data_IF_171807574540
#
_entry.id   IF_171807574540
#
_cell.length_a   1.000
_cell.length_b   1.000
_cell.length_c   1.000
_cell.angle_alpha   90.00
_cell.angle_beta   90.00
_cell.angle_gamma   90.00
#
_symmetry.space_group_name_H-M   'P 1'
#
loop_
_entity.id
_entity.type
_entity.pdbx_description
1 polymer ?
#
# COMPACT_ATOMS: atom_id res chain seq x y z
N UNK A 1 -15.21 2.86 2.07
CA UNK A 1 -14.70 2.48 0.86
C UNK A 1 -13.76 3.11 0.40
N UNK A 2 -12.50 2.34 0.33
CA UNK A 2 -11.31 2.49 -0.05
C UNK A 2 -10.94 1.77 -1.47
N UNK A 3 -10.12 1.04 -2.42
CA UNK A 3 -9.72 0.59 -2.76
C UNK A 3 -10.10 -0.86 -3.09
N UNK A 4 -9.86 -1.20 -1.74
CA UNK A 4 -9.89 -2.79 -1.90
C UNK A 4 -11.70 -3.37 -1.33
N UNK A 5 -12.54 -2.46 -0.67
CA UNK A 5 -13.52 -2.59 -1.14
C UNK A 5 -14.46 -2.08 -2.02
N UNK A 6 -13.95 -0.94 -2.74
CA UNK A 6 -14.31 -0.86 -3.97
C UNK A 6 -14.02 -1.38 -5.37
N UNK A 7 -13.33 -1.87 -5.41
CA UNK A 7 -12.60 -3.31 -6.40
C UNK A 7 -13.55 -4.60 -5.94
N UNK A 8 -13.68 -5.18 -4.40
CA UNK A 8 -14.15 -6.13 -4.23
C UNK A 8 -16.07 -5.98 -4.72
N UNK A 9 -16.38 -5.21 -4.61
CA UNK A 9 -17.96 -4.48 -4.61
C UNK A 9 -18.24 -4.47 -6.21
N UNK A 10 -17.02 -4.38 -6.95
CA UNK A 10 -17.67 -3.55 -8.44
C UNK A 10 -16.90 -5.16 -8.87
N UNK A 11 -16.31 -5.82 -8.80
CA UNK A 11 -16.04 -7.30 -9.50
C UNK A 11 -17.27 -8.37 -8.69
N UNK A 12 -17.74 -8.10 -7.64
CA UNK A 12 -18.78 -8.65 -7.24
C UNK A 12 -20.12 -8.46 -7.87
N UNK A 13 -20.51 -7.20 -7.66
CA UNK A 13 -21.86 -6.51 -8.44
C UNK A 13 -21.78 -6.60 -9.88
N UNK A 14 -20.55 -6.61 -10.63
CA UNK A 14 -20.81 -7.06 -12.04
C UNK A 14 -20.78 -8.18 -12.56
N UNK A 15 -20.46 -9.16 -11.52
CA UNK A 15 -20.96 -10.68 -11.70
C UNK A 15 -22.13 -10.76 -11.42
N UNK A 16 -23.41 -10.55 -10.67
CA UNK A 16 -24.89 -9.83 -10.68
C UNK A 16 -24.29 -10.62 -9.24
N UNK A 17 -23.68 -10.41 -8.44
CA UNK A 17 -24.43 -10.30 -7.03
C UNK A 17 -25.12 -9.11 -6.61
N UNK A 18 -25.68 -9.22 -5.13
CA UNK A 18 -26.07 -8.31 -4.51
C UNK A 18 -25.37 -8.00 -3.51
N UNK A 19 -24.90 -6.87 -3.64
CA UNK A 19 -24.17 -6.37 -2.94
C UNK A 19 -24.01 -4.88 -2.40
N UNK A 20 -23.68 -4.61 -1.16
CA UNK A 20 -24.39 -3.59 -0.10
C UNK A 20 -22.91 -3.58 0.27
N UNK A 21 -22.36 -1.97 0.72
CA UNK A 21 -21.37 -1.52 0.65
C UNK A 21 -21.95 0.12 1.77
N UNK A 22 -21.25 -0.35 2.86
CA UNK A 22 -21.05 0.70 3.92
C UNK A 22 -20.15 1.35 3.73
N UNK A 23 -19.85 2.59 4.24
CA UNK A 23 -19.18 3.63 4.58
C UNK A 23 -19.39 4.73 5.42
N UNK A 24 -18.46 4.93 6.33
CA UNK A 24 -18.99 5.81 7.65
C UNK A 24 -18.54 7.22 7.13
N UNK A 25 -17.80 7.18 6.10
CA UNK A 25 -17.49 9.11 4.87
C UNK A 25 -18.58 8.90 4.08
N UNK A 26 -18.32 9.86 3.47
CA UNK A 26 -19.05 10.25 2.11
C UNK A 26 -17.88 11.12 0.96
N UNK A 27 -18.13 10.29 -0.06
CA UNK A 27 -16.97 10.64 -1.28
C UNK A 27 -17.66 11.46 -1.76
N UNK A 28 -16.94 12.52 -2.43
CA UNK A 28 -15.05 11.93 -2.26
C UNK A 28 -14.81 12.38 -0.76
N UNK A 29 -13.72 11.80 -0.22
CA UNK A 29 -12.96 12.22 0.74
C UNK A 29 -11.87 12.56 1.09
N UNK A 30 -10.83 13.01 1.51
CA UNK A 30 -9.53 13.41 1.74
C UNK A 30 -9.04 12.33 2.55
N UNK A 31 -8.05 11.02 2.18
CA UNK A 31 -7.50 10.39 2.38
C UNK A 31 -5.78 10.57 3.31
N UNK A 32 -4.99 10.69 3.99
CA UNK A 32 -3.81 10.97 3.95
C UNK A 32 -2.83 9.15 3.44
N UNK A 33 -2.20 10.13 2.25
CA UNK A 33 -1.55 9.14 1.49
C UNK A 33 -0.57 9.39 0.49
N UNK A 34 0.63 9.07 0.32
CA UNK A 34 1.66 9.58 -0.43
C UNK A 34 1.02 9.40 -2.10
N UNK A 35 0.36 8.57 -2.20
CA UNK A 35 -1.03 8.69 -3.20
C UNK A 35 -0.17 7.79 -4.00
N UNK A 36 1.15 7.39 -4.23
CA UNK A 36 1.83 6.56 -5.15
C UNK A 36 0.90 4.97 -5.59
N UNK A 37 1.10 5.30 -6.82
CA UNK A 37 0.31 3.49 -7.65
C UNK A 37 1.60 3.16 -8.62
N UNK A 38 2.49 1.94 -8.11
CA UNK A 38 3.41 0.87 -9.25
C UNK A 38 2.51 1.31 -10.51
N UNK A 39 2.87 0.91 -11.53
CA UNK A 39 2.32 0.76 -13.05
C UNK A 39 1.51 -0.39 -12.92
N UNK A 40 2.02 -1.47 -12.55
CA UNK A 40 1.58 -3.09 -12.52
C UNK A 40 -0.02 -3.00 -11.99
N UNK A 41 -0.54 -1.94 -11.33
CA UNK A 41 -2.14 -1.70 -11.15
C UNK A 41 -2.75 -1.86 -12.30
N UNK A 42 -2.71 -1.54 -13.53
CA UNK A 42 -2.96 -1.47 -14.71
C UNK A 42 -3.41 -2.91 -15.28
N UNK A 43 -2.83 -3.91 -14.86
CA UNK A 43 -3.33 -5.09 -14.92
C UNK A 43 -4.83 -5.51 -14.09
N UNK A 44 -4.53 -5.14 -13.20
CA UNK A 44 -5.92 -4.88 -12.17
C UNK A 44 -7.33 -3.79 -12.34
N UNK A 45 -7.21 -2.44 -12.63
CA UNK A 45 -7.76 -1.75 -13.11
C UNK A 45 -8.26 -1.59 -14.39
N UNK A 46 -9.40 -1.07 -14.74
CA UNK A 46 -9.88 -0.59 -16.16
C UNK A 46 -8.97 0.85 -16.16
N UNK A 47 -8.70 0.88 -18.03
CA UNK A 47 -7.91 2.48 -18.21
C UNK A 47 -7.99 3.51 -17.49
N UNK A 48 -9.77 3.30 -17.37
CA UNK A 48 -10.49 4.91 -17.26
C UNK A 48 -10.06 5.39 -15.45
N UNK A 49 -9.18 4.94 -14.70
CA UNK A 49 -8.36 5.33 -13.95
C UNK A 49 -7.26 6.35 -13.91
N UNK A 50 -6.98 6.05 -15.36
CA UNK A 50 -5.69 7.09 -15.56
C UNK A 50 -6.51 8.56 -16.04
N UNK A 51 -7.72 8.36 -15.73
CA UNK A 51 -8.38 10.38 -15.80
C UNK A 51 -7.99 10.78 -14.22
N UNK A 52 -8.03 10.38 -13.80
CA UNK A 52 -7.44 10.84 -12.23
C UNK A 52 -5.88 10.74 -11.74
N UNK A 53 -5.03 10.36 -12.96
CA UNK A 53 -3.79 10.15 -11.93
C UNK A 53 -3.18 11.43 -12.76
N UNK A 54 -2.73 12.46 -11.57
CA UNK A 54 -1.72 13.52 -11.25
C UNK A 54 -0.75 13.82 -11.73
N UNK A 55 0.16 12.67 -11.86
CA UNK A 55 1.92 12.62 -12.05
C UNK A 55 2.03 11.19 -12.40
N UNK A 56 2.85 11.28 -13.69
CA UNK A 56 3.59 9.84 -13.98
C UNK A 56 5.01 10.12 -13.39
N UNK A 57 5.36 8.98 -13.26
CA UNK A 57 6.91 8.68 -12.31
C UNK A 57 8.04 7.86 -13.36
N UNK A 58 9.06 8.59 -13.52
CA UNK A 58 10.29 7.73 -15.02
C UNK A 58 11.36 7.32 -13.90
N UNK A 59 11.00 7.93 -12.56
CA UNK A 59 12.72 7.63 -11.86
C UNK A 59 12.83 8.11 -10.43
N UNK A 60 13.34 7.10 -9.70
CA UNK A 60 13.62 7.84 -8.43
C UNK A 60 15.01 9.04 -8.09
N UNK A 61 14.40 9.61 -7.49
CA UNK A 61 15.62 10.88 -6.21
C UNK A 61 16.30 10.03 -5.27
N UNK A 62 17.35 8.99 -4.81
CA UNK A 62 17.90 8.67 -4.05
C UNK A 62 18.36 10.01 -3.13
N UNK A 63 17.67 10.08 -1.32
CA UNK A 63 18.76 10.99 -0.97
C UNK A 63 19.21 10.22 0.36
N UNK A 64 20.09 10.37 1.03
CA UNK A 64 20.66 10.06 2.43
C UNK A 64 20.86 11.56 2.95
N UNK A 65 19.76 11.36 4.09
CA UNK A 65 20.05 12.70 4.88
C UNK A 65 20.53 14.59 4.33
N UNK A 66 19.13 13.93 2.93
CA UNK A 66 19.34 15.61 2.18
C UNK A 66 20.97 15.89 1.54
N UNK A 67 21.31 15.04 2.15
CA UNK A 67 23.17 15.60 1.64
C UNK A 67 23.75 14.96 0.18
N UNK A 68 23.43 13.54 -0.28
CA UNK A 68 23.83 12.84 -1.48
C UNK A 68 22.37 12.05 -2.61
N UNK A 69 22.65 12.68 -3.58
CA UNK A 69 22.06 12.45 -4.59
C UNK A 69 22.31 11.40 -5.16
N UNK A 70 21.42 10.36 -5.56
CA UNK A 70 21.75 9.70 -6.83
C UNK A 70 20.10 9.49 -7.48
N UNK A 71 20.00 9.97 -8.84
CA UNK A 71 19.34 9.45 -9.49
C UNK A 71 19.02 8.48 -10.44
N UNK A 72 17.78 8.06 -10.53
CA UNK A 72 18.38 6.40 -11.41
C UNK A 72 16.26 6.75 -12.56
N UNK A 73 16.88 6.85 -13.50
CA UNK A 73 15.94 6.71 -14.28
C UNK A 73 15.36 5.48 -15.46
N UNK A 74 13.76 5.49 -15.69
CA UNK A 74 13.36 4.23 -16.40
C UNK A 74 12.98 4.80 -17.26
N UNK A 75 13.19 4.21 -18.71
CA UNK A 75 12.90 4.58 -19.58
C UNK A 75 11.33 4.78 -20.22
N UNK A 76 11.00 3.44 -19.22
CA UNK A 76 9.56 3.38 -19.35
C UNK A 76 8.53 3.97 -17.58
N UNK A 77 7.31 4.14 -17.58
CA UNK A 77 6.82 4.77 -16.08
C UNK A 77 6.86 3.57 -15.57
N UNK A 78 6.67 4.10 -14.00
CA UNK A 78 7.00 3.07 -12.77
C UNK A 78 5.86 3.50 -11.95
N UNK A 79 5.49 4.49 -11.57
CA UNK A 79 4.28 4.75 -10.38
C UNK A 79 3.41 5.45 -11.67
N UNK A 80 2.17 5.78 -10.70
CA UNK A 80 1.11 7.18 -11.12
C UNK A 80 0.85 7.89 -9.68
N UNK A 81 1.00 9.09 -9.61
CA UNK A 81 0.40 9.99 -8.48
C UNK A 81 -0.85 9.97 -8.56
N UNK A 82 -1.97 9.82 -7.78
CA UNK A 82 -3.03 10.49 -7.26
C UNK A 82 -3.05 11.11 -6.02
N UNK A 83 -4.91 11.51 -6.36
CA UNK A 83 -4.75 12.43 -5.14
C UNK A 83 -5.94 11.30 -4.46
N UNK A 84 -6.40 10.78 -3.27
CA UNK A 84 -6.98 9.76 -2.99
C UNK A 84 -8.74 9.75 -3.21
N UNK A 85 -8.94 11.15 -2.63
CA UNK A 85 -10.11 11.39 -2.86
C UNK A 85 -10.70 11.31 -4.57
N UNK A 86 -10.28 11.85 -5.19
CA UNK A 86 -10.54 11.68 -6.69
C UNK A 86 -10.47 10.10 -7.11
N UNK A 87 -9.09 9.26 -6.57
CA UNK A 87 -8.73 8.05 -6.81
C UNK A 87 -10.16 6.78 -6.25
N UNK A 88 -10.23 7.24 -4.88
CA UNK A 88 -11.26 6.46 -4.64
C UNK A 88 -12.76 6.94 -4.83
N UNK A 89 -13.33 7.91 -4.82
CA UNK A 89 -14.76 8.30 -5.14
C UNK A 89 -14.42 7.56 -6.44
N UNK A 90 -13.50 7.45 -7.69
CA UNK A 90 -13.58 7.00 -9.23
C UNK A 90 -13.98 5.15 -9.08
N UNK A 91 -13.13 4.73 -8.30
CA UNK A 91 -13.57 3.21 -7.98
C UNK A 91 -14.65 3.13 -7.04
N UNK A 92 -15.13 3.89 -6.49
CA UNK A 92 -16.24 4.09 -6.27
C UNK A 92 -17.82 4.63 -6.83
N UNK A 93 -17.59 5.31 -7.59
CA UNK A 93 -18.54 5.65 -8.96
C UNK A 93 -18.32 4.46 -10.04
N UNK A 94 -17.12 3.17 -10.11
CA UNK A 94 -17.36 2.51 -11.05
C UNK A 94 -17.92 1.11 -10.55
N UNK A 95 -18.01 1.17 -9.27
CA UNK A 95 -18.88 0.02 -8.23
C UNK A 95 -20.44 0.36 -8.44
N UNK A 96 -20.85 1.80 -8.45
CA UNK A 96 -22.07 2.08 -8.09
C UNK A 96 -22.42 1.73 -9.44
N UNK A 97 -22.06 2.00 -10.82
CA UNK A 97 -22.82 2.00 -12.03
C UNK A 97 -22.88 0.39 -12.32
N UNK A 98 -22.31 -0.17 -12.01
CA UNK A 98 -22.42 -2.42 -11.70
C UNK A 98 -23.75 -2.43 -10.84
N UNK A 99 -24.38 -1.66 -10.28
CA UNK A 99 -25.36 -2.19 -9.44
C UNK A 99 -24.93 -2.12 -8.01
N UNK A 100 -24.00 -1.62 -7.60
CA UNK A 100 -23.25 -1.83 -5.96
C UNK A 100 -24.19 -0.84 -5.57
N UNK A 101 -25.29 -1.44 -4.33
CA UNK A 101 -25.65 -0.46 -3.36
C UNK A 101 -24.63 -0.02 -2.21
N UNK A 102 -24.43 1.57 -2.35
CA UNK A 102 -24.00 2.57 -1.36
C UNK A 102 -24.41 3.14 -0.35
N UNK A 103 -24.14 2.81 0.73
CA UNK A 103 -24.42 3.49 1.89
C UNK A 103 -23.49 4.42 2.53
N UNK A 104 -23.30 5.76 2.30
CA UNK A 104 -22.21 6.55 2.75
C UNK A 104 -22.77 7.33 4.44
N UNK A 105 -22.02 7.56 4.92
CA UNK A 105 -22.54 8.49 5.75
C UNK A 105 -22.79 7.63 7.22
N UNK A 106 -23.11 5.96 6.62
CA UNK A 106 -23.73 4.91 8.03
C UNK A 106 -22.50 4.24 8.74
N UNK A 107 -22.66 4.38 10.39
CA UNK A 107 -21.68 3.93 10.96
C UNK A 107 -21.70 2.01 11.41
N UNK A 108 -20.73 1.30 11.31
CA UNK A 108 -21.24 0.37 11.75
C UNK A 108 -21.04 0.42 13.20
N UNK A 109 -21.62 -0.31 14.26
CA UNK A 109 -21.91 -0.33 15.61
C UNK A 109 -21.68 -1.93 16.24
N UNK A 110 -22.15 -2.69 15.49
CA UNK A 110 -22.11 -3.82 16.20
C UNK A 110 -21.09 -4.83 14.61
N UNK A 111 -20.71 -6.13 14.91
CA UNK A 111 -20.63 -7.07 13.69
C UNK A 111 -20.89 -8.08 14.56
N UNK A 112 -20.97 -9.45 14.19
CA UNK A 112 -21.49 -10.66 14.63
C UNK A 112 -21.34 -11.84 13.88
N UNK A 113 -20.96 -13.28 14.15
CA UNK A 113 -21.38 -14.00 13.38
C UNK A 113 -22.76 -14.65 13.39
N UNK A 114 -23.89 -15.08 12.55
CA UNK A 114 -24.83 -15.58 12.86
C UNK A 114 -25.56 -16.93 11.94
N UNK A 115 -25.77 -17.82 12.06
CA UNK A 115 -25.98 -19.21 11.38
C UNK A 115 -26.49 -18.75 10.01
N UNK A 116 -25.32 -19.25 9.32
CA UNK A 116 -25.60 -18.70 7.32
C UNK A 116 -24.79 -17.27 7.18
N UNK A 117 -23.73 -16.72 7.91
CA UNK A 117 -24.15 -15.61 7.37
C UNK A 117 -23.35 -14.31 8.80
N UNK A 118 -23.58 -13.24 8.72
CA UNK A 118 -22.86 -11.81 9.47
C UNK A 118 -23.93 -11.21 9.54
N UNK A 119 -24.38 -10.88 10.98
CA UNK A 119 -24.96 -9.63 10.69
C UNK A 119 -24.32 -8.34 11.06
N UNK A 120 -24.63 -7.35 10.52
CA UNK A 120 -23.93 -5.99 10.92
C UNK A 120 -25.12 -4.91 11.25
N UNK A 121 -25.04 -3.93 12.49
CA UNK A 121 -25.94 -3.23 13.27
C UNK A 121 -25.02 -1.94 12.76
N UNK A 122 -25.70 -1.03 12.25
CA UNK A 122 -25.19 0.51 11.64
C UNK A 122 -26.30 1.20 12.86
N UNK A 123 -25.71 2.49 12.51
CA UNK A 123 -27.08 3.51 13.05
C UNK A 123 -28.19 3.86 12.34
N UNK A 124 -28.43 3.23 11.12
CA UNK A 124 -29.61 3.48 10.78
C UNK A 124 -30.21 2.07 10.03
N UNK A 125 -29.82 0.49 10.72
CA UNK A 125 -30.82 -0.61 10.70
C UNK A 125 -29.50 -1.73 11.05
N UNK A 126 -29.97 -2.69 11.22
CA UNK A 126 -29.55 -3.97 10.84
C UNK A 126 -29.60 -4.86 9.48
N UNK A 127 -28.33 -5.42 9.29
CA UNK A 127 -28.16 -6.12 8.03
C UNK A 127 -27.69 -7.16 8.31
N UNK A 128 -28.20 -8.29 7.01
CA UNK A 128 -27.43 -10.04 6.91
C UNK A 128 -26.64 -10.04 5.83
N UNK A 129 -26.12 -10.83 5.64
CA UNK A 129 -25.02 -11.22 4.71
C UNK A 129 -24.27 -12.24 4.44
N UNK A 130 -24.55 -13.04 3.70
CA UNK A 130 -23.94 -14.49 3.69
C UNK A 130 -22.55 -14.24 3.89
N UNK A 131 -21.57 -13.39 3.12
CA UNK A 131 -20.17 -13.11 3.25
C UNK A 131 -20.07 -11.38 3.66
N UNK A 132 -19.13 -11.04 4.88
CA UNK A 132 -18.51 -10.12 4.60
C UNK A 132 -17.46 -9.67 4.51
N UNK A 133 -17.26 -8.41 3.73
CA UNK A 133 -15.53 -8.14 3.25
C UNK A 133 -15.07 -7.01 4.40
N UNK A 134 -14.37 -7.13 4.95
CA UNK A 134 -13.64 -6.36 6.15
C UNK A 134 -12.91 -5.39 4.85
N UNK A 135 -13.00 -4.17 4.26
CA UNK A 135 -12.59 -3.07 3.98
C UNK A 135 -12.39 -1.92 4.28
N UNK A 136 -12.17 -1.60 5.50
CA UNK A 136 -12.38 -0.68 6.97
C UNK A 136 -11.46 -0.12 7.32
N UNK A 137 -10.16 -0.19 6.62
CA UNK A 137 -8.64 -0.20 6.49
C UNK A 137 -8.10 0.32 7.80
N UNK A 138 -6.81 0.52 8.04
CA UNK A 138 -6.05 0.27 8.89
C UNK A 138 -6.62 0.32 10.21
N UNK A 139 -7.59 0.51 10.94
CA UNK A 139 -7.92 0.83 12.13
C UNK A 139 -9.50 0.12 12.40
N UNK A 140 -9.26 -1.39 11.13
CA UNK A 140 -10.40 -2.01 11.33
C UNK A 140 -11.41 -2.48 12.34
N UNK A 141 -12.29 -1.96 12.27
CA UNK A 141 -13.69 -2.43 13.51
C UNK A 141 -14.34 -4.06 13.24
N UNK A 142 -13.85 -4.39 11.81
CA UNK A 142 -14.49 -5.90 11.39
C UNK A 142 -13.03 -6.79 11.97
N UNK A 143 -12.06 -6.17 11.65
CA UNK A 143 -10.41 -7.24 12.23
C UNK A 143 -10.95 -7.14 13.98
N UNK A 144 -11.16 -5.95 14.43
CA UNK A 144 -11.43 -5.82 16.03
C UNK A 144 -12.36 -7.08 16.93
N UNK A 145 -13.42 -6.90 16.10
CA UNK A 145 -14.96 -7.23 16.14
C UNK A 145 -14.98 -9.01 15.99
N UNK A 146 -14.51 -9.33 14.76
CA UNK A 146 -14.47 -11.10 14.19
C UNK A 146 -13.71 -11.60 13.79
N UNK A 147 -12.19 -10.94 14.40
CA UNK A 147 -10.77 -11.60 14.43
C UNK A 147 -9.96 -11.11 15.68
N UNK A 148 -10.35 -11.33 16.75
CA UNK A 148 -9.95 -10.92 18.14
C UNK A 148 -8.33 -11.49 18.34
N UNK A 149 -8.16 -12.47 18.07
CA UNK A 149 -6.53 -13.14 18.15
C UNK A 149 -5.94 -12.26 17.47
N UNK A 150 -6.25 -11.91 15.97
CA UNK A 150 -5.16 -11.14 15.37
C UNK A 150 -4.66 -9.85 15.84
N UNK A 151 -3.04 -10.11 16.20
CA UNK A 151 -2.52 -9.13 16.28
C UNK A 151 -2.65 -7.76 14.98
N UNK A 152 -3.09 -6.56 15.45
CA UNK A 152 -2.68 -5.41 14.83
C UNK A 152 -1.84 -4.52 14.99
N UNK A 153 -0.65 -4.58 14.19
CA UNK A 153 0.63 -3.85 14.21
C UNK A 153 0.34 -2.62 13.15
N UNK A 154 0.14 -1.62 13.47
CA UNK A 154 0.62 -0.33 12.80
C UNK A 154 2.00 0.39 13.08
N UNK A 155 2.81 1.26 11.49
CA UNK A 155 3.59 2.11 12.01
C UNK A 155 3.20 3.49 12.21
N UNK A 156 3.88 4.37 12.64
CA UNK A 156 3.11 5.94 12.61
C UNK A 156 3.92 6.12 10.90
N UNK A 157 3.18 7.00 10.33
CA UNK A 157 3.44 7.84 9.36
C UNK A 157 2.66 9.50 9.58
N UNK A 158 3.63 10.51 9.03
CA UNK A 158 3.18 11.48 8.69
C UNK A 158 3.37 12.49 7.71
N UNK A 159 2.46 13.06 6.93
CA UNK A 159 2.57 13.59 5.54
C UNK A 159 1.61 14.83 5.60
N UNK A 160 2.26 16.18 4.50
CA UNK A 160 1.59 17.07 4.28
C UNK A 160 1.62 16.89 2.86
N UNK A 161 0.27 17.97 2.44
CA UNK A 161 0.34 18.25 1.15
C UNK A 161 0.38 19.30 0.72
N UNK A 162 1.46 19.87 0.15
CA UNK A 162 2.12 21.19 -0.56
C UNK A 162 1.75 21.82 -1.19
N UNK A 163 0.90 22.87 -1.61
CA UNK A 163 0.57 23.24 -2.65
C UNK A 163 1.82 24.22 -3.22
N UNK A 164 1.92 23.80 -4.73
CA UNK A 164 3.47 24.80 -5.43
C UNK A 164 2.34 25.96 -6.13
N UNK A 165 2.81 27.44 -5.53
CA UNK A 165 2.25 28.67 -6.09
C UNK A 165 2.58 28.23 -7.45
N UNK A 166 2.41 29.82 -8.39
CA UNK A 166 3.20 30.29 -9.41
C UNK A 166 4.60 30.50 -9.30
N UNK A 167 5.25 29.64 -9.88
CA UNK A 167 7.05 30.13 -9.92
C UNK A 167 7.53 29.03 -10.40
N UNK A 168 8.84 28.77 -10.05
CA UNK A 168 9.73 27.48 -9.97
C UNK A 168 9.11 26.33 -9.51
N UNK A 169 9.02 25.16 -10.98
CA UNK A 169 8.42 24.00 -10.01
C UNK A 169 9.76 23.05 -9.21
N UNK A 170 9.27 22.00 -8.61
CA UNK A 170 10.34 21.40 -7.71
C UNK A 170 11.23 20.49 -8.61
N UNK A 171 12.23 20.71 -8.41
CA UNK A 171 13.28 19.95 -9.30
C UNK A 171 13.19 18.33 -9.76
N UNK A 172 12.27 17.72 -8.53
CA UNK A 172 12.27 16.31 -9.37
C UNK A 172 10.91 16.26 -9.62
N UNK A 173 10.24 16.74 -11.00
CA UNK A 173 9.04 16.74 -11.32
C UNK A 173 9.24 15.37 -12.13
N UNK A 174 8.24 14.48 -11.77
CA UNK A 174 8.23 13.47 -12.69
C UNK A 174 9.38 12.09 -11.75
N UNK A 175 9.69 12.52 -11.20
CA UNK A 175 10.50 11.42 -10.02
C UNK A 175 10.37 11.34 -9.06
N UNK A 176 9.85 10.62 -8.15
CA UNK A 176 9.67 10.16 -6.79
C UNK A 176 11.01 10.16 -5.96
N UNK A 177 11.04 11.45 -4.93
CA UNK A 177 12.02 11.26 -4.32
C UNK A 177 12.03 10.31 -2.69
N UNK A 178 12.89 9.41 -2.26
CA UNK A 178 13.40 9.19 -1.20
C UNK A 178 14.25 9.28 -0.76
N UNK A 179 14.28 9.89 0.65
CA UNK A 179 15.47 10.37 1.39
C UNK A 179 15.60 8.75 2.78
N UNK A 180 16.34 8.28 2.81
CA UNK A 180 17.01 7.09 3.56
C UNK A 180 17.96 7.65 4.42
N UNK A 181 17.78 7.43 5.74
CA UNK A 181 18.91 7.91 7.03
C UNK A 181 18.29 9.18 7.58
N UNK A 182 17.36 9.52 7.08
CA UNK A 182 16.47 10.49 7.52
C UNK A 182 15.72 10.16 9.14
N UNK A 183 14.79 8.83 8.63
CA UNK A 183 14.46 7.78 9.84
C UNK A 183 15.55 7.25 10.70
N UNK A 184 15.75 6.48 11.43
CA UNK A 184 16.05 5.87 12.16
C UNK A 184 15.89 4.18 11.75
N UNK A 185 14.78 4.00 11.54
CA UNK A 185 14.56 2.83 10.18
C UNK A 185 13.36 3.18 9.22
N UNK A 186 12.80 3.40 7.99
CA UNK A 186 12.19 4.04 7.34
C UNK A 186 13.01 4.89 6.63
N UNK A 187 12.40 5.80 5.39
CA UNK A 187 12.33 6.87 4.89
C UNK A 187 10.76 7.97 4.98
N UNK A 188 11.56 9.44 4.33
CA UNK A 188 10.84 10.27 4.05
C UNK A 188 10.86 10.21 2.73
N UNK A 189 9.86 11.10 2.20
CA UNK A 189 9.25 11.01 0.93
C UNK A 189 9.08 12.18 0.17
N UNK A 190 9.01 12.96 -0.97
CA UNK A 190 8.54 14.02 -1.80
C UNK A 190 7.98 13.22 -3.10
N UNK A 191 6.61 13.28 -3.31
CA UNK A 191 6.35 12.78 -4.40
C UNK A 191 5.18 14.02 -5.01
N UNK A 192 5.49 14.14 -6.18
CA UNK A 192 4.99 15.11 -6.79
C UNK A 192 3.74 14.97 -7.36
N UNK A 193 2.67 15.94 -8.04
CA UNK A 193 0.86 15.91 -8.04
C UNK A 193 1.13 16.87 -9.15
N UNK A 194 -0.22 16.98 -9.90
CA UNK A 194 -0.77 18.51 -10.13
C UNK A 194 -0.53 19.54 -9.44
N UNK A 195 0.11 20.50 -9.68
CA UNK A 195 0.51 21.63 -8.51
C UNK A 195 0.48 21.37 -6.77
N UNK A 196 1.15 20.49 -6.55
CA UNK A 196 1.32 20.10 -5.20
C UNK A 196 2.55 18.49 -4.95
N UNK A 197 3.05 18.90 -3.78
CA UNK A 197 3.52 17.64 -3.18
C UNK A 197 3.01 17.05 -2.12
N UNK A 198 3.50 16.06 -2.14
CA UNK A 198 3.04 15.24 -1.17
C UNK A 198 4.29 15.09 -0.29
N UNK A 199 4.19 15.30 0.96
CA UNK A 199 5.92 15.51 1.89
C UNK A 199 5.36 14.52 2.72
N UNK A 200 6.20 13.89 3.57
CA UNK A 200 5.76 12.97 4.37
C UNK A 200 7.08 12.06 4.88
N UNK A 201 7.18 11.53 6.07
CA UNK A 201 7.87 10.72 6.29
C UNK A 201 7.34 9.06 7.44
N UNK A 202 8.15 7.90 6.94
CA UNK A 202 7.21 6.57 8.03
C UNK A 202 8.47 6.46 8.54
N UNK A 203 8.54 5.82 9.95
CA UNK A 203 9.05 5.03 10.82
C UNK A 203 9.04 3.89 10.73
N UNK A 204 9.36 2.36 10.37
CA UNK A 204 8.84 1.54 10.75
C UNK A 204 9.40 0.76 12.28
N UNK A 205 9.64 1.31 12.90
CA UNK A 205 9.45 1.37 14.35
C UNK A 205 8.38 1.78 15.57
N UNK A 206 7.67 0.17 15.98
CA UNK A 206 6.31 0.77 16.66
C UNK A 206 6.50 1.75 17.93
N UNK A 207 7.89 2.14 18.40
CA UNK A 207 8.02 3.85 18.97
C UNK A 207 9.04 4.30 18.39
N UNK A 208 8.62 5.22 17.75
CA UNK A 208 9.68 6.34 17.24
C UNK A 208 9.91 7.84 18.11
N UNK A 209 10.66 8.34 18.64
CA UNK A 209 11.46 8.83 19.68
C UNK A 209 10.80 10.31 19.49
N UNK A 210 10.28 10.62 18.34
CA UNK A 210 9.69 11.72 17.62
C UNK A 210 9.35 11.82 16.48
N UNK A 211 8.48 11.67 15.45
CA UNK A 211 8.47 11.34 14.20
C UNK A 211 7.84 12.77 13.37
N UNK A 212 7.44 14.02 14.22
CA UNK A 212 7.27 15.28 14.05
C UNK A 212 8.50 15.80 14.40
N UNK A 213 10.08 15.66 14.94
CA UNK A 213 10.45 15.99 14.92
C UNK A 213 11.88 15.79 13.82
N UNK A 214 11.42 14.65 13.23
CA UNK A 214 11.79 13.49 11.86
C UNK A 214 11.18 14.74 10.90
N UNK A 215 10.30 14.51 10.50
CA UNK A 215 9.37 15.54 9.62
C UNK A 215 9.94 16.90 9.27
N UNK A 216 9.76 17.81 10.66
CA UNK A 216 10.53 19.24 10.40
C UNK A 216 12.02 19.64 10.17
N UNK A 217 12.71 18.57 10.55
CA UNK A 217 14.04 18.53 10.40
C UNK A 217 14.59 17.86 8.85
N UNK A 218 13.67 17.03 8.22
CA UNK A 218 13.37 16.62 6.48
C UNK A 218 12.95 18.21 5.80
N UNK A 219 12.31 18.47 6.28
CA UNK A 219 11.18 19.61 5.80
C UNK A 219 12.06 20.68 5.53
N UNK A 220 12.93 21.33 6.72
CA UNK A 220 13.63 22.15 6.96
C UNK A 220 15.23 22.16 6.56
N UNK A 221 15.18 20.89 6.07
CA UNK A 221 16.69 20.33 5.15
C UNK A 221 16.69 20.17 4.11
N UNK A 222 15.37 20.03 3.34
CA UNK A 222 15.34 20.09 2.02
C UNK A 222 15.01 21.35 1.28
N UNK A 223 16.53 21.53 0.21
CA UNK A 223 16.42 22.92 -0.48
C UNK A 223 15.31 22.76 -1.20
N UNK A 224 14.70 22.04 -1.93
CA UNK A 224 13.65 22.54 -2.91
C UNK A 224 12.30 22.71 -2.31
N UNK A 225 12.10 22.61 -0.74
CA UNK A 225 11.00 22.75 0.03
C UNK A 225 11.25 24.03 0.57
N UNK A 226 12.35 25.08 0.13
CA UNK A 226 12.14 26.30 1.06
C UNK A 226 11.64 27.24 0.43
N UNK A 227 11.11 28.07 1.68
CA UNK A 227 10.07 29.29 1.07
C UNK A 227 8.42 28.58 1.12
N UNK A 228 8.64 27.51 0.30
CA UNK A 228 6.97 27.39 0.86
C UNK A 228 6.11 26.94 1.95
N UNK A 229 5.10 27.17 1.97
CA UNK A 229 4.05 27.01 2.95
C UNK A 229 3.82 25.64 2.93
N UNK A 230 4.76 25.11 4.68
CA UNK A 230 4.12 23.70 4.73
C UNK A 230 2.98 23.38 5.71
N UNK A 231 2.01 22.69 5.45
CA UNK A 231 1.09 22.82 5.99
C UNK A 231 1.33 21.81 7.59
N UNK A 232 0.31 21.66 8.83
CA UNK A 232 0.32 20.94 9.74
C UNK A 232 0.41 19.93 8.98
N UNK A 233 1.52 18.65 9.53
CA UNK A 233 1.33 17.19 8.94
C UNK A 233 -0.01 16.79 9.73
N UNK A 234 -0.19 15.46 8.94
CA UNK A 234 -1.49 15.00 9.29
C UNK A 234 -0.92 13.36 9.89
N UNK A 235 -1.23 12.48 11.10
CA UNK A 235 -0.72 11.62 11.32
C UNK A 235 -1.84 10.55 10.75
N UNK A 236 -1.24 9.29 9.91
CA UNK A 236 -1.51 7.66 9.43
C UNK A 236 -0.91 6.55 9.90
N UNK A 237 -1.70 5.81 10.79
CA UNK A 237 -1.31 4.41 10.94
C UNK A 237 -0.90 3.67 9.66
N UNK A 238 -0.19 2.83 9.46
CA UNK A 238 0.24 2.31 8.57
C UNK A 238 0.34 0.70 8.68
N UNK A 239 -0.83 0.03 8.38
CA UNK A 239 -0.38 -1.40 8.81
C UNK A 239 0.59 -2.34 7.81
N UNK A 240 1.70 -2.33 7.94
CA UNK A 240 2.61 -3.39 7.47
C UNK A 240 2.74 -4.82 7.55
N UNK A 241 2.91 -5.06 7.12
CA UNK A 241 2.62 -6.96 6.68
C UNK A 241 4.03 -7.17 7.58
N UNK A 242 4.15 -8.29 8.98
CA UNK A 242 5.50 -8.46 9.31
C UNK A 242 5.39 -10.01 9.69
N UNK A 243 6.76 -10.34 9.07
CA UNK A 243 7.22 -11.75 9.60
C UNK A 243 6.98 -12.98 10.30
N UNK A 244 6.83 -11.57 11.95
CA UNK A 244 6.91 -12.62 13.30
C UNK A 244 5.38 -12.57 13.45
N UNK A 245 4.46 -12.23 12.86
CA UNK A 245 2.97 -12.45 13.05
C UNK A 245 2.55 -14.03 12.25
N UNK A 246 3.07 -14.05 11.18
CA UNK A 246 2.92 -15.31 10.42
C UNK A 246 2.87 -16.44 11.71
N UNK A 247 2.18 -17.36 11.86
CA UNK A 247 1.88 -18.50 12.48
C UNK A 247 2.55 -19.61 11.01
N UNK A 248 2.95 -20.49 11.49
CA UNK A 248 4.15 -21.49 10.90
C UNK A 248 2.75 -22.35 10.40
N UNK A 249 1.46 -22.31 11.66
CA UNK A 249 0.32 -23.08 11.22
C UNK A 249 -0.89 -22.45 10.70
N UNK A 250 -1.63 -22.86 9.90
CA UNK A 250 -2.58 -22.08 8.95
C UNK A 250 -3.73 -22.15 10.02
N UNK A 251 -4.28 -21.16 10.10
CA UNK A 251 -5.59 -20.72 11.10
C UNK A 251 -5.03 -19.58 12.19
N UNK A 252 -4.03 -18.84 12.31
CA UNK A 252 -3.38 -17.70 13.41
C UNK A 252 -3.19 -16.75 12.86
N UNK A 253 -2.90 -16.07 11.51
CA UNK A 253 -3.21 -15.30 10.78
C UNK A 253 -4.18 -14.69 9.87
N UNK A 254 -5.25 -15.35 10.27
CA UNK A 254 -6.44 -15.52 9.36
C UNK A 254 -7.07 -13.71 8.97
N UNK A 255 -7.03 -14.33 7.37
CA UNK A 255 -8.04 -13.26 6.61
C UNK A 255 -9.26 -13.69 6.56
N UNK A 256 -9.65 -14.87 6.67
CA UNK A 256 -10.98 -15.57 7.02
C UNK A 256 -11.33 -15.93 8.04
N UNK A 257 -12.65 -15.75 8.90
CA UNK A 257 -12.92 -16.18 9.74
C UNK A 257 -14.79 -16.44 9.59
N UNK A 258 -15.22 -17.98 9.67
CA UNK A 258 -16.00 -18.14 8.97
C UNK A 258 -16.68 -17.20 7.85
N UNK A 259 -17.70 -16.43 7.63
CA UNK A 259 -18.09 -15.73 6.71
C UNK A 259 -17.74 -14.32 6.87
N UNK A 260 -16.29 -13.98 7.24
CA UNK A 260 -15.95 -12.85 7.06
C UNK A 260 -14.30 -13.06 6.34
N UNK A 261 -14.06 -12.08 5.95
CA UNK A 261 -13.06 -11.58 5.24
C UNK A 261 -12.38 -10.28 5.57
N UNK A 262 -11.00 -10.32 5.54
CA UNK A 262 -10.23 -8.90 5.52
C UNK A 262 -9.19 -8.75 4.24
N UNK A 263 -9.18 -7.19 3.75
CA UNK A 263 -8.81 -6.92 2.67
C UNK A 263 -8.43 -5.80 3.02
N UNK A 264 -6.81 -5.38 1.88
CA UNK A 264 -5.99 -4.41 2.01
C UNK A 264 -5.46 -3.95 3.44
N UNK A 265 -6.13 -2.68 3.16
CA UNK A 265 -5.14 -2.57 5.29
C UNK A 265 -5.51 -3.68 6.10
N UNK A 266 -7.11 -3.37 6.19
CA UNK A 266 -7.72 -4.23 7.17
C UNK A 266 -7.29 -5.66 7.62
N UNK A 267 -6.64 -6.37 6.57
CA UNK A 267 -5.57 -7.17 6.29
C UNK A 267 -4.16 -6.95 6.22
N UNK A 268 -3.67 -6.40 7.11
CA UNK A 268 -2.23 -5.92 6.78
C UNK A 268 -1.61 -6.13 5.54
N UNK A 269 -2.01 -6.15 4.45
CA UNK A 269 -1.43 -6.37 3.24
C UNK A 269 -0.93 -5.02 2.45
N UNK A 270 0.04 -4.69 3.03
CA UNK A 270 1.31 -3.68 2.67
C UNK A 270 2.27 -4.08 2.74
N UNK A 271 2.93 -3.57 1.21
CA UNK A 271 4.33 -4.20 1.18
C UNK A 271 5.78 -3.73 2.53
N UNK A 272 6.10 -4.28 2.88
CA UNK A 272 7.00 -3.77 4.09
C UNK A 272 8.33 -2.96 4.14
N UNK A 273 8.89 -3.06 2.50
CA UNK A 273 9.69 -2.42 1.94
C UNK A 273 9.46 -0.51 1.39
N UNK A 274 8.57 -0.58 0.92
CA UNK A 274 8.35 1.05 0.72
C UNK A 274 6.76 1.25 0.81
N UNK A 275 6.19 0.14 1.50
CA UNK A 275 4.64 0.75 2.24
C UNK A 275 4.16 0.89 0.94
N UNK A 276 4.33 0.22 0.38
CA UNK A 276 3.19 0.19 -1.37
C UNK A 276 1.77 -0.74 -0.78
N UNK A 277 0.65 0.02 -0.21
CA UNK A 277 -0.48 -0.35 -0.11
C UNK A 277 -1.72 -0.37 -1.44
N UNK A 278 -1.64 0.60 -2.04
CA UNK A 278 -3.32 0.64 -2.62
C UNK A 278 -3.01 -0.54 -4.31
N UNK A 279 -1.59 -1.31 -4.60
CA UNK A 279 -1.98 -1.88 -5.40
C UNK A 279 -2.53 -3.37 -4.81
N UNK A 280 -2.11 -3.45 -3.19
CA UNK A 280 -2.46 -4.86 -2.72
C UNK A 280 -3.88 -4.80 -1.98
N UNK A 281 -4.20 -3.59 -2.12
CA UNK A 281 -5.65 -3.32 -1.76
C UNK A 281 -6.73 -3.66 -2.70
N UNK A 282 -6.15 -2.82 -3.92
CA UNK A 282 -7.04 -3.54 -5.38
C UNK A 282 -6.62 -5.48 -5.13
N UNK A 283 -5.18 -5.46 -5.12
CA UNK A 283 -5.56 -7.05 -5.71
C UNK A 283 -6.24 -7.83 -4.99
N UNK A 284 -6.04 -7.83 -3.50
CA UNK A 284 -6.77 -8.53 -2.50
C UNK A 284 -7.89 -7.99 -3.10
N UNK A 285 -8.87 -7.43 -2.72
CA UNK A 285 -10.07 -7.37 -3.37
C UNK A 285 -10.71 -7.88 -4.40
N UNK A 286 -9.97 -7.92 -5.70
CA UNK A 286 -10.12 -8.52 -6.19
C UNK A 286 -10.15 -10.36 -6.05
N UNK A 287 -9.10 -10.95 -5.59
CA UNK A 287 -8.80 -12.65 -4.52
C UNK A 287 -10.04 -12.37 -3.87
N UNK A 288 -10.16 -11.88 -2.75
CA UNK A 288 -11.69 -12.06 -2.03
C UNK A 288 -12.87 -11.70 -3.00
N UNK A 289 -12.99 -11.07 -3.89
CA UNK A 289 -14.18 -10.93 -5.00
C UNK A 289 -14.36 -12.54 -5.69
N UNK A 290 -12.97 -12.51 -6.40
CA UNK A 290 -13.21 -14.49 -6.87
C UNK A 290 -13.45 -15.42 -6.20
N UNK A 291 -12.85 -15.59 -4.62
CA UNK A 291 -13.11 -16.39 -3.78
C UNK A 291 -14.86 -16.66 -3.44
N UNK A 292 -15.34 -15.50 -3.51
CA UNK A 292 -16.95 -15.41 -3.47
C UNK A 292 -17.55 -15.70 -4.60
N UNK A 293 -17.27 -15.54 -5.41
CA UNK A 293 -17.96 -16.08 -6.83
C UNK A 293 -17.91 -17.58 -6.96
N UNK A 294 -16.72 -18.00 -6.57
CA UNK A 294 -16.18 -19.52 -6.91
C UNK A 294 -17.21 -20.17 -5.56
N UNK A 295 -17.22 -20.33 -4.61
CA UNK A 295 -17.83 -20.78 -4.11
C UNK A 295 -19.43 -20.81 -4.08
N UNK A 296 -19.55 -19.67 -4.52
CA UNK A 296 -21.22 -19.43 -4.99
C UNK A 296 -21.62 -20.82 -6.40
N UNK A 297 -20.61 -20.44 -7.57
CA UNK A 297 -20.53 -21.33 -8.48
C UNK A 297 -20.13 -23.24 -8.04
N UNK A 298 -19.35 -23.02 -7.42
CA UNK A 298 -18.88 -24.64 -6.86
C UNK A 298 -19.20 -24.47 -5.18
N UNK A 299 -19.93 -25.04 -4.82
CA UNK A 299 -20.05 -25.69 -3.32
C UNK A 299 -19.14 -26.24 -2.58
N UNK A 300 -18.19 -26.87 -3.20
CA UNK A 300 -17.01 -27.86 -2.86
C UNK A 300 -15.66 -26.29 -2.55
N UNK A 301 -15.82 -25.31 -2.85
CA UNK A 301 -14.84 -24.18 -2.85
C UNK A 301 -15.41 -23.56 -1.88
N UNK A 302 -14.18 -22.35 -1.00
CA UNK A 302 -14.25 -22.17 0.37
C UNK A 302 -13.84 -20.97 0.17
N UNK A 303 -14.44 -19.50 0.98
CA UNK A 303 -13.68 -18.50 0.95
C UNK A 303 -12.04 -18.57 1.33
N UNK A 304 -11.74 -19.74 2.46
CA UNK A 304 -10.20 -19.84 2.85
C UNK A 304 -9.23 -19.64 1.23
N UNK A 305 -10.09 -20.31 -0.11
CA UNK A 305 -9.43 -20.24 -1.08
C UNK A 305 -8.52 -18.76 -1.63
N UNK A 306 -9.89 -17.63 -0.91
CA UNK A 306 -8.72 -16.49 -0.36
C UNK A 306 -7.14 -15.85 -0.01
N UNK A 307 -7.54 -17.03 1.33
CA UNK A 307 -6.38 -16.68 2.34
C UNK A 307 -5.01 -17.40 1.37
N UNK A 308 -5.37 -19.05 0.70
CA UNK A 308 -4.44 -19.18 -0.06
C UNK A 308 -3.73 -18.55 -1.45
N UNK A 309 -4.76 -17.85 -1.74
CA UNK A 309 -4.81 -17.29 -2.77
C UNK A 309 -3.29 -16.03 -2.10
N UNK A 310 -3.91 -15.00 -1.08
CA UNK A 310 -3.11 -14.50 -0.69
C UNK A 310 -1.53 -14.69 0.20
N UNK A 311 -1.74 -16.16 0.66
CA UNK A 311 -0.55 -16.53 0.68
C UNK A 311 0.06 -16.68 -0.12
N UNK A 312 0.23 -17.31 -1.10
CA UNK A 312 0.65 -17.41 -2.19
C UNK A 312 1.20 -16.29 -3.19
N UNK A 313 0.18 -15.12 -3.31
CA UNK A 313 0.70 -14.30 -4.53
C UNK A 313 1.45 -13.13 -3.57
N UNK A 314 1.31 -12.71 -2.34
CA UNK A 314 1.22 -11.80 -1.79
C UNK A 314 2.61 -11.87 -0.85
N UNK A 315 2.07 -13.19 0.50
CA UNK A 315 2.81 -12.84 1.34
C UNK A 315 4.31 -13.67 1.01
N UNK A 316 4.27 -14.49 -0.55
CA UNK A 316 5.33 -15.16 -0.72
C UNK A 316 6.51 -13.69 -1.16
N UNK A 317 5.96 -12.45 -1.66
CA UNK A 317 6.07 -11.36 -2.31
C UNK A 317 6.84 -10.37 -0.90
N UNK A 318 5.83 -10.29 -0.06
CA UNK A 318 6.15 -9.69 1.26
C UNK A 318 7.23 -10.18 2.21
N UNK A 319 7.53 -11.42 2.29
CA UNK A 319 8.51 -11.76 2.92
C UNK A 319 10.04 -11.67 2.26
N UNK A 320 10.35 -11.54 1.29
CA UNK A 320 11.04 -11.17 0.61
C UNK A 320 11.75 -9.36 1.04
N UNK A 321 10.58 -8.63 0.57
CA UNK A 321 10.37 -7.14 0.70
C UNK A 321 10.46 -6.92 2.18
N UNK A 322 9.84 -7.42 3.00
CA UNK A 322 10.42 -7.82 4.44
C UNK A 322 12.05 -7.69 4.40
N UNK A 323 12.73 -8.97 3.95
CA UNK A 323 14.07 -9.00 4.18
C UNK A 323 14.91 -7.46 3.78
N UNK A 324 14.40 -7.39 2.75
CA UNK A 324 15.51 -6.22 1.56
C UNK A 324 15.06 -4.60 2.43
N UNK A 325 13.80 -4.32 3.31
CA UNK A 325 13.86 -3.36 4.22
C UNK A 325 14.43 -3.92 5.47
N UNK A 326 15.16 -4.69 5.85
CA UNK A 326 15.79 -4.90 6.95
C UNK A 326 16.79 -4.71 6.76
N UNK A 327 17.77 -5.27 5.10
CA UNK A 327 18.95 -4.31 5.23
C UNK A 327 18.99 -2.83 4.38
N UNK A 328 18.00 -2.35 3.93
CA UNK A 328 18.08 -1.25 3.51
C UNK A 328 18.07 0.07 5.13
N UNK A 329 17.22 -0.30 6.07
CA UNK A 329 16.98 0.50 7.15
C UNK A 329 17.96 0.26 7.81
N UNK A 330 18.60 -0.94 8.14
CA UNK A 330 20.20 -1.43 8.95
C UNK A 330 20.90 -0.38 8.84
N UNK A 331 21.46 -0.43 7.42
CA UNK A 331 22.66 0.16 6.59
C UNK A 331 22.25 1.48 5.43
N UNK A 332 21.52 1.68 6.44
CA UNK A 332 20.51 2.75 4.67
C UNK A 332 21.93 3.56 3.98
N UNK A 333 23.22 4.12 4.76
CA UNK A 333 24.16 4.76 3.89
C UNK A 333 25.04 3.88 2.95
N UNK A 334 25.25 2.35 3.45
CA UNK A 334 25.72 1.70 2.81
C UNK A 334 25.06 1.44 1.26
N UNK A 335 23.65 0.95 1.66
CA UNK A 335 22.81 0.79 0.44
C UNK A 335 23.04 2.13 -0.35
N UNK A 336 22.72 3.46 0.03
CA UNK A 336 22.76 4.66 -0.79
C UNK A 336 24.08 4.25 -1.26
N UNK A 337 24.79 4.22 -0.63
CA UNK A 337 26.46 4.69 -1.78
C UNK A 337 26.64 3.47 -3.13
N UNK A 338 25.66 2.34 -2.74
CA UNK A 338 25.69 1.18 -3.56
C UNK A 338 24.77 1.56 -4.88
N UNK A 339 23.60 2.58 -4.68
CA UNK A 339 23.00 2.88 -5.98
C UNK A 339 23.42 3.19 -6.58
N UNK A 340 24.40 4.00 -7.19
CA UNK A 340 25.85 4.34 -8.03
C UNK A 340 26.40 3.10 -8.85
N UNK A 341 27.05 2.24 -8.52
CA UNK A 341 27.79 1.75 -8.99
C UNK A 341 26.76 0.48 -9.30
N UNK A 342 25.78 -0.12 -8.65
CA UNK A 342 24.57 -0.89 -9.09
C UNK A 342 23.31 -0.35 -9.66
N UNK A 343 23.65 0.45 -10.67
CA UNK A 343 22.31 1.05 -10.98
C UNK A 343 21.05 0.13 -11.68
N UNK A 344 21.60 -1.09 -12.34
CA UNK A 344 20.97 -2.12 -12.57
C UNK A 344 20.19 -2.83 -11.91
N UNK A 345 20.50 -3.26 -10.59
CA UNK A 345 19.58 -3.69 -9.48
C UNK A 345 18.66 -2.47 -9.18
N UNK A 346 18.47 -1.23 -9.17
CA UNK A 346 17.52 -0.04 -9.21
C UNK A 346 16.65 -0.90 -10.31
N UNK A 347 17.34 -0.32 -11.09
CA UNK A 347 16.70 -0.35 -12.81
C UNK A 347 15.83 -1.93 -12.25
N UNK A 348 16.15 -2.90 -11.82
CA UNK A 348 15.76 -4.33 -12.43
C UNK A 348 14.29 -4.81 -10.66
N UNK A 349 14.38 -3.46 -10.35
CA UNK A 349 13.63 -2.98 -8.86
C UNK A 349 12.19 -2.30 -9.98
N UNK A 350 12.54 -1.41 -10.49
CA UNK A 350 11.96 -0.32 -11.55
C UNK A 350 10.60 -1.43 -12.73
N UNK A 351 11.23 -2.79 -12.83
CA UNK A 351 10.77 -3.60 -13.58
C UNK A 351 9.33 -4.66 -12.67
N UNK A 352 10.08 -4.52 -10.95
CA UNK A 352 8.81 -5.34 -10.46
C UNK A 352 7.70 -4.06 -10.00
N UNK A 353 7.86 -3.35 -10.24
CA UNK A 353 6.80 -1.94 -10.14
C UNK A 353 6.38 -1.92 -11.18
N UNK A 354 6.99 -2.01 -12.19
CA UNK A 354 6.16 -2.03 -13.86
C UNK A 354 5.14 -3.56 -14.07
N UNK A 355 5.64 -4.47 -12.71
CA UNK A 355 5.20 -5.92 -12.92
C UNK A 355 5.14 -6.63 -14.08
N UNK A 356 6.45 -6.20 -14.72
CA UNK A 356 7.28 -7.30 -15.67
C UNK A 356 8.40 -8.27 -14.69
N UNK A 357 8.78 -8.08 -13.11
CA UNK A 357 9.56 -9.02 -12.43
C UNK A 357 8.37 -8.78 -11.16
N UNK A 358 8.94 -9.78 -10.12
CA UNK A 358 8.93 -10.31 -8.83
C UNK A 358 9.62 -9.88 -7.61
N UNK A 359 9.49 -9.86 -6.69
CA UNK A 359 10.41 -9.82 -5.46
C UNK A 359 10.86 -11.08 -5.78
N UNK A 360 10.38 -12.33 -6.18
CA UNK A 360 11.16 -14.21 -6.13
C UNK A 360 11.81 -13.98 -7.62
N UNK A 361 11.65 -13.64 -8.24
CA UNK A 361 12.65 -13.41 -9.56
C UNK A 361 13.99 -12.27 -9.78
N UNK A 362 13.43 -11.32 -8.84
CA UNK A 362 14.40 -9.86 -7.94
C UNK A 362 15.70 -10.60 -7.65
N UNK A 363 15.52 -11.24 -7.08
CA UNK A 363 16.68 -11.54 -5.88
C UNK A 363 17.96 -12.68 -6.86
N UNK A 364 17.53 -13.78 -7.65
CA UNK A 364 18.68 -14.33 -8.23
C UNK A 364 19.23 -13.26 -9.33
N UNK A 365 18.69 -12.38 -9.98
CA UNK A 365 19.16 -11.88 -11.22
C UNK A 365 19.80 -10.32 -10.45
N UNK A 366 19.61 -9.85 -9.10
CA UNK A 366 19.84 -9.05 -8.01
C UNK A 366 21.51 -9.64 -8.18
N UNK A 367 21.50 -11.10 -7.24
CA UNK A 367 22.56 -11.77 -7.08
C UNK A 367 23.90 -11.85 -8.29
N UNK A 368 22.84 -11.89 -9.09
CA UNK A 368 23.92 -12.32 -10.38
C UNK A 368 24.67 -10.84 -11.23
N UNK A 369 23.71 -10.10 -10.96
CA UNK A 369 24.51 -8.67 -11.15
C UNK A 369 25.51 -8.40 -10.08
N UNK A 370 25.47 -8.60 -8.79
CA UNK A 370 26.90 -8.12 -7.84
C UNK A 370 27.96 -9.20 -7.66
N UNK A 371 27.33 -10.66 -8.07
CA UNK A 371 28.61 -10.99 -8.60
C UNK A 371 29.45 -11.13 -9.85
N UNK A 372 28.69 -10.25 -11.10
CA UNK A 372 29.80 -10.26 -11.92
C UNK A 372 30.61 -9.00 -11.94
N UNK A 373 29.92 -8.27 -10.51
CA UNK A 373 30.61 -7.36 -10.44
C UNK A 373 31.54 -6.81 -9.56
N UNK A 374 32.69 -7.66 -9.39
CA UNK A 374 33.89 -7.86 -8.39
C UNK A 374 33.99 -7.50 -6.95
N UNK A 375 32.96 -6.92 -6.21
CA UNK A 375 32.60 -6.69 -4.83
C UNK A 375 31.84 -7.75 -3.85
N UNK A 376 32.37 -9.04 -2.95
CA UNK A 376 32.37 -10.13 -2.10
C UNK A 376 32.01 -9.37 -1.07
N UNK A 377 32.27 -7.81 -0.59
CA UNK A 377 30.99 -7.24 0.51
C UNK A 377 29.74 -7.42 0.37
N UNK A 378 29.28 -7.29 -1.03
CA UNK A 378 27.73 -7.17 -1.23
C UNK A 378 27.10 -8.94 -1.07
N UNK A 379 28.18 -9.53 -1.72
CA UNK A 379 27.46 -11.57 -1.22
C UNK A 379 27.19 -11.63 0.03
N UNK A 380 28.29 -11.01 1.02
CA UNK A 380 28.10 -11.47 2.23
C UNK A 380 26.72 -10.49 3.12
N UNK A 381 26.65 -9.52 2.30
CA UNK A 381 25.15 -8.86 2.91
C UNK A 381 24.07 -9.35 2.12
N UNK A 382 23.95 -9.60 1.18
CA UNK A 382 23.09 -10.45 0.22
C UNK A 382 22.78 -12.07 0.93
N UNK A 383 23.58 -12.85 1.33
CA UNK A 383 23.24 -13.89 2.07
C UNK A 383 22.36 -13.93 2.86
N UNK A 384 20.76 -14.38 2.29
CA UNK A 384 19.62 -14.05 2.84
C UNK A 384 19.34 -15.56 3.40
N UNK A 385 20.15 -16.64 4.53
CA UNK A 385 19.50 -17.56 4.89
C UNK A 385 18.13 -17.74 5.10
#
# INVERSE_FOLDING_TARGET
>A
MGPAGAVAAYEMSRAGLSVLAIDKQTHPRYKVCGGGLSVRIEQLLDPGFKSVVEDTIFGFQFLYRGEESVTIESPSPIAYMVMRDRFDHHLVQQARRVGTEIHEGEHPQSLRHVPGGVEVTTDRGCYHAEVLIGADGANSQVARHLFPDRRQRCIPTLESEIELGPGPQYPAIGKAVIDIGVCSKGYAWIFPKQGRLSVGVGEFQSKPASLKKTFDRFVGGEKGLAGLDVPKPIGHPLPLFSRTELSPEPGLDDLVNGQAMLVGDAGHLVDPLFGEGIYYAVRSGKLAAMAVLNQRHDRTKSLWDYELAVREQLYSEFRIASRLADIVYTFPRLCHRLLSPYREVVQLYCEVLQGKETYQSFIPRAKGIVKSSTSQLLLEALQLR
#
